data_IF_664492640354
#
_entry.id   IF_664492640354
#
_cell.length_a   1.000
_cell.length_b   1.000
_cell.length_c   1.000
_cell.angle_alpha   90.00
_cell.angle_beta   90.00
_cell.angle_gamma   90.00
#
_symmetry.space_group_name_H-M   'P 1'
#
loop_
_entity.id
_entity.type
_entity.pdbx_description
1 polymer ?
#
# COMPACT_ATOMS: atom_id res chain seq x y z
N UNK A 1 -81.88 -13.97 41.65
CA UNK A 1 -82.45 -13.31 43.55
C UNK A 1 -81.41 -14.49 44.59
N UNK A 2 -80.09 -14.21 45.48
CA UNK A 2 -80.13 -14.71 46.27
C UNK A 2 -78.39 -15.38 45.71
N UNK A 3 -77.20 -14.75 45.91
CA UNK A 3 -76.43 -14.96 47.11
C UNK A 3 -76.36 -15.72 47.90
N UNK A 4 -74.68 -15.72 47.89
CA UNK A 4 -73.62 -16.10 49.14
C UNK A 4 -74.27 -17.40 49.77
N UNK A 5 -72.88 -18.58 49.63
CA UNK A 5 -71.85 -17.68 51.13
C UNK A 5 -70.88 -18.85 50.77
N UNK A 6 -69.72 -18.91 50.64
CA UNK A 6 -68.44 -19.86 50.48
C UNK A 6 -67.38 -19.15 51.99
N UNK A 7 -67.17 -20.05 52.93
CA UNK A 7 -66.72 -19.57 54.52
C UNK A 7 -64.74 -19.70 53.46
N UNK A 8 -64.17 -19.33 53.97
CA UNK A 8 -62.84 -18.74 54.13
C UNK A 8 -61.89 -18.76 55.01
N UNK A 9 -60.81 -19.74 55.49
CA UNK A 9 -59.68 -19.56 56.70
C UNK A 9 -59.21 -20.96 56.43
N UNK A 10 -57.69 -20.95 56.27
CA UNK A 10 -56.63 -20.76 55.91
C UNK A 10 -55.16 -21.47 55.88
N UNK A 11 -54.61 -20.72 55.35
CA UNK A 11 -52.90 -20.74 55.40
C UNK A 11 -52.34 -22.11 55.43
N UNK A 12 -51.68 -22.41 54.32
CA UNK A 12 -50.15 -22.37 54.63
C UNK A 12 -49.46 -22.25 52.90
N UNK A 13 -48.34 -21.25 52.69
CA UNK A 13 -48.23 -21.05 51.31
C UNK A 13 -46.84 -21.25 52.00
N UNK A 14 -46.08 -22.63 51.13
CA UNK A 14 -44.75 -22.89 51.06
C UNK A 14 -44.37 -22.10 49.46
N UNK A 15 -44.09 -21.00 49.80
CA UNK A 15 -43.23 -19.86 48.62
C UNK A 15 -42.25 -20.24 48.05
N UNK A 16 -42.52 -21.76 46.76
CA UNK A 16 -41.52 -22.15 46.37
C UNK A 16 -41.01 -20.86 45.00
N UNK A 17 -39.67 -20.47 45.10
CA UNK A 17 -38.91 -19.57 44.49
C UNK A 17 -38.62 -20.51 42.85
N UNK A 18 -39.23 -20.45 41.88
CA UNK A 18 -38.65 -20.45 40.93
C UNK A 18 -38.03 -19.63 40.06
N UNK A 19 -36.67 -19.95 40.67
CA UNK A 19 -35.50 -19.07 39.71
C UNK A 19 -35.87 -19.00 38.15
N UNK A 20 -36.04 -18.09 37.13
CA UNK A 20 -36.28 -17.82 36.02
C UNK A 20 -34.80 -17.77 35.47
N UNK A 21 -34.97 -19.26 34.72
CA UNK A 21 -33.38 -19.05 34.27
C UNK A 21 -33.65 -18.12 33.09
N UNK A 22 -33.12 -17.16 32.65
CA UNK A 22 -32.71 -15.84 31.69
C UNK A 22 -31.73 -16.37 30.76
N UNK A 23 -32.03 -17.43 29.18
CA UNK A 23 -31.62 -17.28 28.93
C UNK A 23 -30.78 -15.97 27.99
N UNK A 24 -29.27 -16.24 28.71
CA UNK A 24 -28.41 -14.89 27.81
C UNK A 24 -28.27 -15.37 26.65
N UNK A 25 -28.64 -14.70 25.34
CA UNK A 25 -27.61 -14.74 23.99
C UNK A 25 -26.22 -14.84 24.74
N UNK A 26 -25.74 -16.50 23.68
CA UNK A 26 -24.39 -16.55 23.75
C UNK A 26 -23.62 -14.70 23.21
N UNK A 27 -22.61 -14.47 24.22
CA UNK A 27 -22.05 -13.18 23.21
C UNK A 27 -21.77 -13.30 22.69
N UNK A 28 -21.66 -12.71 21.24
CA UNK A 28 -21.39 -12.56 20.33
C UNK A 28 -19.93 -12.90 20.19
N UNK A 29 -18.97 -13.62 19.20
CA UNK A 29 -17.45 -13.57 18.99
C UNK A 29 -17.26 -12.02 18.92
N UNK A 30 -16.33 -11.88 20.20
CA UNK A 30 -15.76 -10.40 19.42
C UNK A 30 -15.15 -10.70 18.66
N UNK A 31 -15.36 -9.77 17.27
CA UNK A 31 -14.77 -10.27 16.08
C UNK A 31 -13.45 -9.45 16.64
N UNK A 32 -12.13 -10.07 16.09
CA UNK A 32 -10.82 -9.68 16.22
C UNK A 32 -10.96 -8.34 15.44
N UNK A 33 -10.53 -7.38 16.34
CA UNK A 33 -10.74 -5.72 16.06
C UNK A 33 -9.26 -5.63 14.95
N UNK A 34 -9.61 -5.20 13.62
CA UNK A 34 -8.64 -5.38 12.53
C UNK A 34 -7.80 -4.28 13.20
N UNK A 35 -6.64 -4.70 13.42
CA UNK A 35 -5.37 -3.81 14.01
C UNK A 35 -5.09 -3.04 13.13
N UNK A 36 -5.11 -2.03 13.03
CA UNK A 36 -5.15 -0.64 12.30
C UNK A 36 -3.62 -0.49 12.24
N UNK A 37 -3.73 -0.95 10.93
CA UNK A 37 -1.99 -0.92 10.69
C UNK A 37 -1.48 0.57 10.38
N UNK A 38 -0.13 0.57 10.66
CA UNK A 38 0.82 1.91 10.21
C UNK A 38 -0.10 2.43 9.09
N UNK A 39 -0.04 3.37 9.32
CA UNK A 39 -0.22 4.71 8.30
C UNK A 39 0.72 5.66 7.75
N UNK A 40 1.51 5.46 6.45
CA UNK A 40 2.61 6.05 6.53
C UNK A 40 2.34 7.61 5.73
N UNK A 41 2.70 8.66 6.41
CA UNK A 41 2.21 9.99 5.60
C UNK A 41 2.66 10.00 4.23
N UNK A 42 1.60 10.33 3.53
CA UNK A 42 1.94 10.45 2.08
C UNK A 42 2.17 12.54 1.92
N UNK A 43 2.95 13.03 1.19
CA UNK A 43 2.35 14.60 0.82
C UNK A 43 1.95 14.49 -0.97
N UNK A 44 0.81 15.06 -1.07
CA UNK A 44 0.19 15.40 -1.80
C UNK A 44 1.02 17.16 -2.93
N UNK A 45 1.93 16.87 -3.43
CA UNK A 45 2.30 17.80 -4.62
C UNK A 45 1.47 18.35 -5.64
N UNK A 46 2.20 19.28 -6.14
CA UNK A 46 1.18 19.54 -7.80
C UNK A 46 1.04 19.04 -9.17
N UNK A 47 0.44 19.48 -10.23
CA UNK A 47 0.23 18.52 -11.30
C UNK A 47 2.02 17.80 -11.89
N UNK A 48 1.67 16.57 -11.97
CA UNK A 48 3.07 15.75 -12.29
C UNK A 48 2.80 15.17 -13.58
N UNK A 49 4.19 15.54 -13.97
CA UNK A 49 4.91 15.38 -15.90
C UNK A 49 4.40 13.35 -15.76
N UNK A 50 4.53 12.71 -14.80
CA UNK A 50 4.23 11.25 -14.73
C UNK A 50 2.72 10.90 -15.92
N UNK A 51 2.53 10.81 -16.75
CA UNK A 51 1.26 10.29 -17.60
C UNK A 51 1.69 9.64 -18.35
N UNK A 52 0.97 8.81 -18.98
CA UNK A 52 1.12 8.04 -20.26
C UNK A 52 1.67 9.10 -21.56
N UNK A 53 1.76 10.34 -21.23
CA UNK A 53 2.08 11.32 -22.48
C UNK A 53 4.03 11.39 -22.05
N UNK A 54 4.53 10.98 -20.90
CA UNK A 54 5.59 10.86 -20.65
C UNK A 54 6.41 9.16 -21.01
N UNK A 55 6.01 8.92 -21.50
CA UNK A 55 6.62 7.25 -22.00
C UNK A 55 7.85 7.97 -23.20
N UNK A 56 8.91 7.05 -22.88
CA UNK A 56 10.11 7.20 -23.57
C UNK A 56 10.97 5.91 -23.85
N UNK A 57 10.95 5.72 -24.89
CA UNK A 57 11.86 3.96 -25.14
C UNK A 57 13.24 4.24 -25.90
N UNK A 58 13.96 5.82 -25.94
CA UNK A 58 15.16 5.86 -26.74
C UNK A 58 16.60 5.42 -25.83
N UNK A 59 17.76 5.70 -26.80
CA UNK A 59 18.71 4.97 -26.41
C UNK A 59 19.41 6.08 -25.74
N UNK A 60 20.36 5.42 -23.97
CA UNK A 60 20.44 5.89 -23.09
C UNK A 60 22.44 5.33 -22.79
N UNK A 61 22.61 4.94 -23.98
CA UNK A 61 24.47 4.01 -24.16
C UNK A 61 25.17 5.03 -23.96
N UNK A 62 24.60 6.13 -24.99
CA UNK A 62 26.14 7.34 -24.95
C UNK A 62 25.94 8.02 -23.48
N UNK A 63 25.18 7.94 -22.68
CA UNK A 63 25.20 9.01 -20.98
C UNK A 63 26.27 7.12 -20.10
N UNK A 64 26.18 6.28 -20.21
CA UNK A 64 26.85 5.22 -19.97
C UNK A 64 28.15 5.61 -19.47
N UNK A 65 28.72 6.13 -18.02
CA UNK A 65 30.27 5.88 -17.34
C UNK A 65 30.80 7.39 -17.34
N UNK A 66 29.55 8.53 -18.28
CA UNK A 66 29.93 9.71 -17.84
C UNK A 66 29.96 10.30 -16.37
N UNK A 67 30.63 10.60 -15.40
CA UNK A 67 30.76 10.86 -14.05
C UNK A 67 31.03 12.44 -14.25
N UNK A 68 30.20 13.58 -13.81
CA UNK A 68 29.11 13.52 -13.05
C UNK A 68 28.13 13.97 -14.22
N UNK A 69 26.91 13.11 -15.06
CA UNK A 69 26.53 13.70 -15.90
C UNK A 69 24.77 13.17 -16.05
N UNK A 70 24.60 12.01 -15.17
CA UNK A 70 23.90 11.18 -16.07
C UNK A 70 22.70 11.42 -16.39
N UNK A 71 22.03 12.77 -15.45
CA UNK A 71 21.06 13.75 -15.53
C UNK A 71 20.96 14.79 -16.63
N UNK A 72 21.72 15.51 -17.06
CA UNK A 72 21.84 16.31 -17.51
C UNK A 72 21.85 15.38 -19.47
N UNK A 73 23.03 14.54 -19.26
CA UNK A 73 23.42 14.25 -20.56
C UNK A 73 21.92 12.97 -20.82
N UNK A 74 21.07 12.32 -20.39
CA UNK A 74 19.64 11.64 -20.11
C UNK A 74 18.71 12.64 -20.59
N UNK A 75 18.60 14.04 -20.18
CA UNK A 75 17.75 15.03 -20.66
C UNK A 75 18.09 15.55 -21.81
N UNK A 76 19.57 15.83 -22.60
CA UNK A 76 19.82 15.97 -23.55
C UNK A 76 19.18 15.14 -24.79
N UNK A 77 19.63 13.84 -24.60
CA UNK A 77 19.50 12.73 -25.42
C UNK A 77 17.66 12.54 -25.38
N UNK A 78 17.25 13.04 -24.80
CA UNK A 78 16.02 12.98 -25.17
C UNK A 78 15.41 13.86 -25.67
N UNK A 79 15.86 15.41 -25.70
CA UNK A 79 15.17 16.72 -26.43
C UNK A 79 16.53 16.20 -27.73
N UNK A 80 17.38 15.64 -28.07
CA UNK A 80 17.75 15.24 -29.06
C UNK A 80 16.95 14.21 -30.13
N UNK A 81 16.32 13.41 -29.12
CA UNK A 81 15.27 12.34 -29.73
C UNK A 81 13.86 13.19 -30.38
N UNK A 82 13.65 14.53 -29.66
CA UNK A 82 12.39 14.69 -29.68
C UNK A 82 11.34 14.16 -29.03
N UNK A 83 11.62 13.79 -27.43
CA UNK A 83 10.77 13.21 -26.54
C UNK A 83 9.84 14.34 -26.07
N UNK A 84 8.89 13.88 -25.75
CA UNK A 84 7.83 14.53 -25.15
C UNK A 84 8.49 16.08 -23.88
N UNK A 85 7.49 17.10 -24.02
CA UNK A 85 7.29 17.75 -22.94
C UNK A 85 7.89 17.17 -21.15
N UNK A 86 6.41 16.55 -21.66
CA UNK A 86 6.09 15.69 -20.35
C UNK A 86 7.24 14.69 -19.50
N UNK A 87 8.09 13.50 -20.76
CA UNK A 87 8.98 12.49 -20.84
C UNK A 87 10.27 13.79 -20.35
N UNK A 88 10.41 14.83 -20.71
CA UNK A 88 11.61 15.68 -20.32
C UNK A 88 11.46 15.73 -19.11
N UNK A 89 10.14 16.41 -18.34
CA UNK A 89 9.69 17.17 -17.28
C UNK A 89 9.51 15.75 -16.36
N UNK A 90 9.30 14.74 -16.63
CA UNK A 90 9.65 13.25 -15.91
C UNK A 90 10.92 12.88 -15.49
N UNK A 91 11.86 13.46 -16.29
CA UNK A 91 13.24 12.61 -16.03
C UNK A 91 13.99 13.62 -14.94
N UNK A 92 13.80 14.97 -15.75
CA UNK A 92 14.25 16.18 -14.57
C UNK A 92 13.40 15.75 -13.54
N UNK A 93 12.31 15.68 -12.99
CA UNK A 93 12.01 14.88 -11.76
C UNK A 93 12.69 14.36 -10.70
N UNK A 94 13.03 13.47 -11.47
CA UNK A 94 13.54 11.49 -11.33
C UNK A 94 15.15 12.50 -10.95
N UNK A 95 15.65 13.08 -12.01
CA UNK A 95 16.99 13.40 -11.91
C UNK A 95 17.36 14.30 -10.53
N UNK A 96 16.11 15.43 -10.43
CA UNK A 96 15.87 16.45 -8.90
C UNK A 96 16.14 15.27 -7.85
N UNK A 97 15.53 14.35 -7.56
CA UNK A 97 15.77 13.16 -6.28
C UNK A 97 16.98 12.48 -6.36
N UNK A 98 18.05 12.64 -7.21
CA UNK A 98 18.89 11.99 -7.49
C UNK A 98 18.95 10.84 -8.09
N UNK A 99 17.61 10.03 -8.76
CA UNK A 99 17.67 9.05 -9.36
C UNK A 99 17.45 9.34 -10.68
N UNK A 100 18.27 9.52 -11.67
CA UNK A 100 18.62 10.30 -13.75
C UNK A 100 17.81 8.31 -13.85
N UNK A 101 16.29 8.65 -14.36
CA UNK A 101 15.78 7.89 -15.07
C UNK A 101 14.18 8.46 -15.81
N UNK A 102 13.76 7.81 -16.88
CA UNK A 102 12.56 7.99 -17.75
C UNK A 102 11.37 6.98 -17.26
N UNK A 103 10.02 7.41 -17.91
CA UNK A 103 8.65 6.65 -17.81
C UNK A 103 9.36 6.03 -19.06
N UNK A 104 9.46 4.12 -18.87
CA UNK A 104 9.40 3.13 -19.73
C UNK A 104 7.86 2.48 -20.50
N UNK A 105 6.79 2.89 -19.05
CA UNK A 105 5.27 2.17 -19.68
C UNK A 105 4.77 2.97 -18.69
N UNK A 106 3.60 3.33 -18.95
CA UNK A 106 2.26 3.20 -18.47
C UNK A 106 0.83 2.25 -18.56
N UNK A 107 0.43 2.39 -17.31
CA UNK A 107 -0.96 1.53 -17.57
C UNK A 107 -1.56 2.27 -16.23
N UNK A 108 -2.84 2.22 -16.73
CA UNK A 108 -3.80 2.48 -15.56
C UNK A 108 -4.76 1.15 -15.10
N UNK A 109 -4.86 1.27 -13.66
CA UNK A 109 -5.67 0.39 -12.95
C UNK A 109 -7.05 1.03 -12.20
N UNK A 110 -7.90 0.83 -11.91
CA UNK A 110 -8.87 1.75 -11.67
C UNK A 110 -9.29 2.88 -11.40
N UNK A 111 -8.45 3.44 -12.55
CA UNK A 111 -8.29 4.54 -12.34
C UNK A 111 -7.24 5.51 -11.63
N UNK A 112 -6.38 4.17 -11.05
CA UNK A 112 -5.07 5.11 -10.85
C UNK A 112 -3.89 4.72 -11.70
N UNK A 113 -3.26 5.92 -12.10
CA UNK A 113 -1.93 5.61 -13.28
C UNK A 113 -0.84 4.76 -12.78
N UNK A 114 -0.56 3.95 -12.81
CA UNK A 114 0.76 3.48 -12.95
C UNK A 114 1.99 3.26 -13.98
N UNK A 115 2.87 4.29 -13.52
CA UNK A 115 4.18 4.62 -14.31
C UNK A 115 4.93 3.53 -13.65
N UNK A 116 5.88 2.87 -14.96
CA UNK A 116 6.97 2.06 -14.74
C UNK A 116 7.97 2.94 -15.13
N UNK A 117 9.19 2.90 -14.27
CA UNK A 117 10.01 3.96 -14.52
C UNK A 117 11.36 3.22 -14.70
N UNK A 118 12.07 3.57 -15.46
CA UNK A 118 13.43 2.72 -15.88
C UNK A 118 14.62 3.61 -15.29
N UNK A 119 15.51 3.02 -14.82
CA UNK A 119 16.74 3.91 -13.99
C UNK A 119 18.19 3.59 -14.73
N UNK A 120 18.24 3.23 -16.21
CA UNK A 120 19.41 2.96 -16.42
C UNK A 120 21.26 3.38 -16.03
N UNK A 121 20.84 4.18 -15.65
CA UNK A 121 22.32 3.98 -14.64
C UNK A 121 22.39 3.77 -13.41
N UNK A 122 21.31 2.87 -12.37
CA UNK A 122 21.63 2.07 -11.05
C UNK A 122 22.37 1.12 -11.85
N UNK A 123 23.19 0.57 -10.86
CA UNK A 123 23.81 -0.81 -10.52
C UNK A 123 23.39 -2.38 -10.32
N UNK A 124 22.32 -1.93 -9.89
CA UNK A 124 21.47 -3.33 -9.20
C UNK A 124 19.88 -3.37 -9.62
N UNK A 125 19.61 -2.24 -9.46
CA UNK A 125 17.74 -2.09 -9.35
C UNK A 125 17.62 -1.43 -10.37
N UNK A 126 17.35 -1.39 -11.67
CA UNK A 126 17.22 -0.44 -12.91
C UNK A 126 15.26 -0.27 -13.34
N UNK A 127 14.48 -0.71 -12.46
CA UNK A 127 13.52 -0.35 -12.40
C UNK A 127 12.13 -0.21 -11.39
N UNK A 128 11.48 1.00 -11.25
CA UNK A 128 10.93 1.35 -9.87
C UNK A 128 9.42 1.15 -10.71
N UNK A 129 8.65 1.52 -9.58
CA UNK A 129 6.74 1.63 -9.78
C UNK A 129 6.60 2.93 -8.96
N UNK A 130 5.66 4.09 -10.05
CA UNK A 130 5.17 4.80 -9.56
C UNK A 130 3.46 4.76 -9.47
N UNK A 131 2.89 4.72 -8.69
CA UNK A 131 1.10 4.82 -8.33
C UNK A 131 1.22 6.39 -8.56
N UNK A 132 -0.07 7.04 -9.64
CA UNK A 132 0.20 8.48 -9.82
C UNK A 132 -1.60 8.16 -9.59
N UNK A 133 -1.81 9.38 -8.79
CA UNK A 133 -3.55 9.38 -8.37
C UNK A 133 -3.49 10.58 -9.14
N UNK A 134 -5.12 10.73 -8.85
CA UNK A 134 -5.92 11.74 -9.84
C UNK A 134 -5.68 13.57 -10.32
N UNK A 135 -4.55 13.82 -8.74
CA UNK A 135 -4.84 14.96 -8.70
C UNK A 135 -2.63 14.76 -8.88
N UNK A 136 -2.36 13.47 -9.72
CA UNK A 136 -0.95 13.82 -9.99
C UNK A 136 -0.08 13.55 -9.05
N UNK A 137 -0.39 13.12 -8.11
CA UNK A 137 0.54 12.68 -6.49
C UNK A 137 0.93 11.38 -7.18
N UNK A 138 2.16 11.02 -7.09
CA UNK A 138 3.31 10.03 -6.89
C UNK A 138 3.60 9.48 -6.10
N UNK A 139 3.90 8.18 -5.70
CA UNK A 139 3.68 7.42 -4.66
C UNK A 139 4.55 6.27 -5.30
N UNK A 140 6.09 6.03 -4.96
CA UNK A 140 6.59 4.97 -5.14
C UNK A 140 6.77 3.64 -4.09
N UNK A 141 6.32 2.43 -4.68
CA UNK A 141 6.07 1.48 -4.18
C UNK A 141 6.65 0.82 -3.52
N UNK A 142 7.96 1.33 -3.74
CA UNK A 142 9.59 0.40 -3.39
C UNK A 142 9.93 1.07 -2.08
N UNK A 143 9.80 3.02 -2.08
CA UNK A 143 10.04 3.52 -1.00
C UNK A 143 9.52 3.29 0.45
N UNK A 144 10.18 3.36 1.25
CA UNK A 144 9.55 3.12 2.95
C UNK A 144 8.38 2.40 2.70
N UNK A 145 8.80 0.82 2.36
CA UNK A 145 7.63 -0.19 2.46
C UNK A 145 7.65 -0.94 4.07
N UNK A 146 8.88 -0.80 4.81
CA UNK A 146 9.33 -1.17 6.43
C UNK A 146 9.98 -0.53 6.82
N UNK A 147 9.16 1.13 7.11
CA UNK A 147 9.54 1.68 7.77
C UNK A 147 10.05 1.40 9.74
N UNK A 148 11.26 1.95 10.79
CA UNK A 148 11.36 1.78 11.71
C UNK A 148 10.46 1.56 12.47
N UNK A 149 9.69 2.21 12.45
CA UNK A 149 8.02 2.12 13.73
C UNK A 149 7.53 0.86 13.23
N UNK A 150 7.40 0.47 12.34
CA UNK A 150 6.55 -0.21 12.18
C UNK A 150 7.11 -1.64 12.29
N UNK A 151 8.49 -1.98 12.60
CA UNK A 151 8.93 -3.42 12.63
C UNK A 151 8.47 -3.92 13.92
N UNK A 152 8.14 -3.05 15.12
CA UNK A 152 7.86 -3.25 16.21
C UNK A 152 5.84 -3.91 16.33
N UNK A 153 6.00 -3.67 15.08
CA UNK A 153 3.92 -4.23 15.13
C UNK A 153 3.94 -5.27 14.68
N UNK A 154 2.56 -6.22 15.28
CA UNK A 154 2.51 -7.43 15.60
C UNK A 154 2.74 -8.28 14.50
N UNK A 155 1.66 -7.69 12.82
CA UNK A 155 1.98 -8.12 11.74
C UNK A 155 3.31 -8.20 11.54
N UNK A 156 4.25 -7.64 11.57
CA UNK A 156 5.81 -7.51 11.08
C UNK A 156 6.63 -8.57 12.04
N UNK A 157 6.21 -8.30 13.61
CA UNK A 157 7.86 -8.46 14.30
C UNK A 157 7.74 -10.07 14.70
N UNK A 158 7.11 -11.01 14.23
CA UNK A 158 7.01 -12.60 14.50
C UNK A 158 8.18 -12.81 13.01
N UNK A 159 8.27 -12.76 12.06
CA UNK A 159 8.71 -12.65 10.84
C UNK A 159 10.01 -12.08 10.97
N UNK A 160 10.38 -10.80 11.40
CA UNK A 160 11.76 -10.53 11.44
C UNK A 160 11.78 -10.65 13.02
N UNK A 161 11.68 -11.63 13.61
CA UNK A 161 12.25 -12.09 15.17
C UNK A 161 12.94 -13.51 14.08
N UNK A 162 11.83 -14.52 13.26
CA UNK A 162 12.62 -15.73 12.98
C UNK A 162 13.78 -14.89 11.70
N UNK A 163 13.75 -14.36 11.39
CA UNK A 163 14.54 -13.40 10.27
C UNK A 163 15.43 -12.39 10.12
N UNK A 164 15.84 -11.88 11.49
CA UNK A 164 16.37 -11.06 11.74
C UNK A 164 17.30 -9.76 10.60
N UNK A 165 17.92 -10.62 9.98
CA UNK A 165 18.70 -10.53 8.85
C UNK A 165 18.26 -9.85 7.49
N UNK A 166 16.54 -10.21 7.51
CA UNK A 166 15.78 -9.67 6.41
C UNK A 166 15.62 -8.39 5.85
N UNK A 167 15.27 -7.97 5.32
CA UNK A 167 15.06 -6.70 4.32
C UNK A 167 14.58 -6.77 3.11
N UNK A 168 13.62 -5.53 2.94
CA UNK A 168 12.79 -5.91 1.38
C UNK A 168 13.54 -5.77 0.57
N UNK A 169 13.64 -6.20 -1.10
CA UNK A 169 14.47 -5.98 -2.28
C UNK A 169 13.31 -5.63 -3.22
N UNK A 170 13.86 -4.54 -3.48
CA UNK A 170 12.98 -3.91 -5.20
C UNK A 170 13.23 -4.40 -6.19
N UNK A 171 12.23 -4.84 -6.85
CA UNK A 171 11.21 -4.33 -7.19
C UNK A 171 9.80 -4.63 -6.92
N UNK A 172 8.90 -4.05 -5.99
CA UNK A 172 7.75 -4.53 -5.26
C UNK A 172 6.59 -5.11 -6.61
N UNK A 173 5.98 -6.09 -6.59
CA UNK A 173 5.40 -6.16 -7.49
C UNK A 173 3.65 -7.06 -7.25
N UNK A 174 2.51 -5.76 -8.04
CA UNK A 174 1.72 -6.20 -8.11
C UNK A 174 0.95 -6.92 -7.56
N UNK A 175 -0.10 -7.54 -6.67
CA UNK A 175 0.00 -8.62 -5.87
C UNK A 175 -1.80 -8.77 -5.86
N UNK A 176 -2.39 -7.96 -6.02
CA UNK A 176 -3.67 -7.84 -6.12
C UNK A 176 -4.68 -6.15 -6.03
N UNK A 177 -5.93 -6.22 -6.27
CA UNK A 177 -6.66 -4.83 -5.77
C UNK A 177 -7.78 -5.03 -5.34
N UNK A 178 -8.61 -4.69 -4.82
CA UNK A 178 -10.00 -4.29 -3.83
C UNK A 178 -10.81 -2.99 -3.72
N UNK A 179 -11.54 -3.17 -4.32
CA UNK A 179 -12.86 -2.34 -4.27
C UNK A 179 -13.28 -2.46 -2.90
N UNK A 180 -13.21 -0.91 -2.39
CA UNK A 180 -13.25 -0.19 -1.07
C UNK A 180 -15.15 0.38 -0.59
N UNK A 181 -15.98 0.37 0.28
CA UNK A 181 -17.21 0.18 0.37
C UNK A 181 -17.64 1.72 0.69
N UNK A 182 -16.79 2.67 0.52
CA UNK A 182 -17.11 4.31 0.39
C UNK A 182 -16.80 4.45 -1.25
N UNK A 183 -16.51 3.64 -1.58
CA UNK A 183 -16.21 3.16 -3.69
C UNK A 183 -14.59 3.66 -3.73
N UNK A 184 -13.65 3.62 -2.98
CA UNK A 184 -12.00 3.75 -2.84
C UNK A 184 -11.77 2.70 -3.92
N UNK A 185 -10.42 2.25 -4.17
CA UNK A 185 -9.88 1.46 -4.50
C UNK A 185 -8.60 1.20 -3.61
N UNK A 186 -8.28 -0.41 -3.68
CA UNK A 186 -6.90 -0.39 -2.53
C UNK A 186 -6.04 -1.57 -3.50
N UNK A 187 -5.07 -1.05 -3.65
CA UNK A 187 -3.69 -1.49 -4.49
C UNK A 187 -2.83 -2.21 -3.63
N UNK A 188 -2.39 -3.63 -3.88
CA UNK A 188 -1.82 -4.06 -3.73
C UNK A 188 -0.17 -4.97 -3.82
N UNK A 189 0.48 -4.15 -3.34
CA UNK A 189 1.90 -4.81 -3.72
C UNK A 189 2.73 -5.58 -2.75
N UNK A 190 3.31 -6.60 -3.40
CA UNK A 190 4.29 -7.78 -2.88
C UNK A 190 5.85 -7.02 -2.91
N UNK A 191 6.79 -6.55 -1.82
CA UNK A 191 8.10 -6.70 -1.75
C UNK A 191 8.64 -8.26 -1.34
N UNK A 192 9.41 -8.56 -2.32
CA UNK A 192 10.60 -9.89 -1.23
C UNK A 192 11.02 -9.35 -0.19
N UNK A 193 11.31 -10.59 0.55
CA UNK A 193 12.36 -10.14 1.55
C UNK A 193 13.63 -11.51 1.41
N UNK A 194 14.67 -10.79 1.82
CA UNK A 194 16.06 -11.36 1.37
C UNK A 194 16.94 -11.04 2.40
N UNK A 195 17.79 -12.11 2.69
CA UNK A 195 18.97 -11.82 3.65
C UNK A 195 20.23 -11.36 3.17
N UNK A 196 20.26 -11.76 1.75
CA UNK A 196 21.10 -11.09 1.18
C UNK A 196 20.46 -11.21 -0.67
N UNK A 197 21.76 -10.43 -1.58
CA UNK A 197 20.92 -9.72 -2.95
C UNK A 197 20.29 -11.08 -3.98
N UNK A 198 21.46 -12.02 -3.78
CA UNK A 198 21.35 -13.26 -4.47
C UNK A 198 20.41 -14.41 -3.65
N UNK A 199 20.13 -14.22 -2.42
CA UNK A 199 19.64 -14.86 -2.09
C UNK A 199 18.18 -15.77 -2.38
N UNK A 200 17.53 -16.68 -1.78
CA UNK A 200 16.01 -16.52 -2.36
C UNK A 200 15.29 -15.93 -1.31
N UNK A 201 13.97 -15.28 -1.67
CA UNK A 201 12.95 -14.87 -1.07
C UNK A 201 12.81 -15.65 0.48
N UNK A 202 12.95 -15.39 1.17
CA UNK A 202 12.34 -16.14 2.71
C UNK A 202 10.87 -15.03 3.10
N UNK A 203 10.62 -14.43 2.63
CA UNK A 203 9.38 -14.33 2.93
C UNK A 203 8.97 -12.91 1.74
N UNK A 204 7.75 -12.30 2.13
CA UNK A 204 7.25 -10.95 1.03
C UNK A 204 6.26 -10.33 2.25
N UNK A 205 6.58 -9.02 2.02
CA UNK A 205 6.09 -8.39 2.57
C UNK A 205 4.94 -7.24 2.09
N UNK A 206 3.80 -7.56 2.34
CA UNK A 206 2.57 -7.14 1.51
C UNK A 206 2.22 -5.66 1.96
N UNK A 207 1.99 -4.67 0.94
CA UNK A 207 1.73 -3.26 1.62
C UNK A 207 0.48 -2.85 0.48
N UNK A 208 -0.54 -1.90 0.95
CA UNK A 208 -1.95 -1.51 0.57
C UNK A 208 -1.42 -0.46 0.15
N UNK A 209 -1.64 0.08 -0.95
CA UNK A 209 -1.87 1.87 -1.12
C UNK A 209 -3.71 1.77 -1.25
N UNK A 210 -3.71 2.74 -0.47
CA UNK A 210 -5.49 3.77 -0.61
C UNK A 210 -5.49 4.75 -1.23
N UNK A 211 -6.83 4.62 -2.25
CA UNK A 211 -7.08 5.12 -2.79
C UNK A 211 -8.40 6.28 -2.60
N UNK A 212 -8.76 7.35 -2.61
CA UNK A 212 -10.42 7.83 -1.62
C UNK A 212 -11.31 7.32 -3.55
N UNK A 213 -12.38 7.31 -3.17
CA UNK A 213 -13.84 7.55 -4.56
C UNK A 213 -13.36 8.61 -5.41
N UNK A 214 -12.30 9.63 -5.19
CA UNK A 214 -11.94 10.09 -6.18
C UNK A 214 -10.40 10.24 -7.00
N UNK A 215 -10.08 8.98 -6.38
CA UNK A 215 -8.51 8.31 -6.97
C UNK A 215 -7.55 9.18 -6.45
N UNK A 216 -7.83 10.12 -5.32
CA UNK A 216 -6.79 10.67 -4.59
C UNK A 216 -6.07 9.63 -3.60
N UNK A 217 -4.94 9.91 -3.49
CA UNK A 217 -4.03 9.00 -2.58
C UNK A 217 -4.25 9.20 -0.75
N UNK A 218 -5.05 8.30 -0.76
CA UNK A 218 -5.56 8.16 1.21
C UNK A 218 -4.32 7.49 2.37
N UNK A 219 -3.29 6.93 1.60
CA UNK A 219 -2.69 6.32 2.91
C UNK A 219 -1.77 4.86 2.35
N UNK A 220 -0.97 4.28 2.78
CA UNK A 220 -0.34 2.69 2.84
C UNK A 220 -0.34 2.76 4.21
N UNK A 221 -0.52 0.90 3.86
CA UNK A 221 -0.76 0.30 5.30
C UNK A 221 -0.17 -1.16 4.90
N UNK A 222 0.80 -1.82 6.02
CA UNK A 222 1.49 -2.96 6.02
C UNK A 222 0.49 -3.82 6.23
N UNK A 223 -0.07 -5.04 4.91
CA UNK A 223 -0.93 -6.00 5.53
C UNK A 223 -0.36 -6.99 6.18
N UNK A 224 0.70 -7.77 5.74
CA UNK A 224 1.01 -9.23 6.29
C UNK A 224 2.68 -9.11 5.65
N UNK A 225 3.58 -9.33 6.66
CA UNK A 225 4.66 -10.21 6.55
C UNK A 225 4.92 -11.41 6.49
N UNK A 226 5.22 -12.53 5.79
CA UNK A 226 5.30 -13.96 5.55
C UNK A 226 6.24 -14.44 4.66
#
# INVERSE_FOLDING_TARGET
MSDMTAIRLPLTVLALVLGVAACQPAGAPTSAEAQAAATIPGTAGGASPFSEAAIWDGEVDACRGQAPVADDCLARAMQAAKASPQAIAAAHQLGAQGNPGYVSAWREQDGVGIATIEYPFRANTNEGTLLVDSAGHTVDVDADVLPEMSRADATVKPFLDAHPEATPFAPAEASGSEAQPDGGVRLIYGTPMRTCHACADVGRLRVAYDFDAQRRFAGKQILDLR
#
